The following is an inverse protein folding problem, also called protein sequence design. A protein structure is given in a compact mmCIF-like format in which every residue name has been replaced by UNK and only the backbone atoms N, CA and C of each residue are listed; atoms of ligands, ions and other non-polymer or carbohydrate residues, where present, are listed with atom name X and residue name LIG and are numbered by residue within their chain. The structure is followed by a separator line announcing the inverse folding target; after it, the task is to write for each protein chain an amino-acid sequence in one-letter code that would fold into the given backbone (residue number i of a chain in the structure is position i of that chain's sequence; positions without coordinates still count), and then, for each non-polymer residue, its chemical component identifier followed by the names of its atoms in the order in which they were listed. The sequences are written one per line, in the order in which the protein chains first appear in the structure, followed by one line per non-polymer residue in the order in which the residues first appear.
data_IF_145699294865
#
_entry.id   IF_145699294865
#
_cell.length_a   1.000
_cell.length_b   1.000
_cell.length_c   1.000
_cell.angle_alpha   90.00
_cell.angle_beta   90.00
_cell.angle_gamma   90.00
#
_symmetry.space_group_name_H-M   'P 1'
#
loop_
_entity.id
_entity.type
_entity.pdbx_description
1 polymer ?
#
# COMPACT_ATOMS: atom_id res chain seq x y z
N UNK A 1 11.32 7.28 4.56
CA UNK A 1 10.57 6.13 4.80
C UNK A 1 9.49 5.67 4.28
N UNK A 2 9.14 4.26 3.55
CA UNK A 2 8.17 4.03 3.10
C UNK A 2 7.49 2.61 3.40
N UNK A 3 6.50 2.43 4.26
CA UNK A 3 6.34 0.75 4.74
C UNK A 3 4.77 0.54 3.89
N UNK A 4 4.50 -0.25 3.54
CA UNK A 4 3.49 -0.81 2.78
C UNK A 4 2.81 -2.62 3.39
N UNK A 5 1.70 -2.34 3.71
CA UNK A 5 1.31 -3.39 4.14
C UNK A 5 0.96 -4.35 3.22
N UNK A 6 0.94 -5.20 3.34
CA UNK A 6 0.31 -6.53 1.88
C UNK A 6 -0.22 -8.08 3.14
N UNK A 7 -1.50 -8.27 2.89
CA UNK A 7 -2.13 -9.60 3.63
C UNK A 7 -3.83 -9.48 2.65
N UNK A 8 -4.26 -10.14 2.63
CA UNK A 8 -5.76 -10.63 1.93
C UNK A 8 -6.56 -10.03 2.56
N UNK A 9 -8.09 -9.69 2.16
CA UNK A 9 -9.12 -8.85 2.43
C UNK A 9 -9.00 -9.58 3.87
N UNK A 10 -9.78 -8.72 4.66
CA UNK A 10 -10.45 -9.25 6.13
C UNK A 10 -8.76 -9.69 6.76
N UNK A 11 -7.83 -9.43 6.50
CA UNK A 11 -6.41 -9.68 7.73
C UNK A 11 -6.24 -9.03 8.82
N UNK A 12 -7.37 -7.69 8.64
CA UNK A 12 -7.22 -6.36 9.50
C UNK A 12 -6.29 -5.40 9.08
N UNK A 13 -5.18 -5.31 8.03
CA UNK A 13 -4.38 -4.22 7.35
C UNK A 13 -5.19 -2.75 7.91
N UNK A 14 -5.98 -2.52 7.52
CA UNK A 14 -6.61 -1.40 7.59
C UNK A 14 -7.16 -0.96 9.43
N UNK A 15 -6.95 -1.63 9.62
CA UNK A 15 -7.14 -1.86 11.37
C UNK A 15 -5.93 -1.61 12.15
N UNK A 16 -4.91 -2.25 11.71
CA UNK A 16 -3.88 -2.10 12.22
C UNK A 16 -2.79 -0.40 12.27
N UNK A 17 -3.01 0.18 11.03
CA UNK A 17 -2.11 0.96 10.28
C UNK A 17 -2.44 2.16 11.17
N UNK A 18 -3.63 2.55 11.89
CA UNK A 18 -3.53 3.44 12.91
C UNK A 18 -3.03 2.98 14.68
N UNK A 19 -2.71 1.64 14.35
CA UNK A 19 -1.84 1.07 15.60
C UNK A 19 -0.39 1.54 15.70
N UNK A 20 0.03 1.15 14.15
CA UNK A 20 1.58 1.27 13.90
C UNK A 20 1.96 3.26 13.85
N UNK A 21 0.53 3.70 13.12
CA UNK A 21 1.01 5.42 13.54
C UNK A 21 1.20 5.73 14.83
N UNK A 22 0.57 5.17 15.82
CA UNK A 22 0.69 5.58 16.79
C UNK A 22 1.96 5.02 17.48
N UNK A 23 2.78 3.74 17.03
CA UNK A 23 3.80 3.23 17.82
C UNK A 23 4.84 4.33 17.78
N UNK A 24 5.01 4.72 15.76
CA UNK A 24 5.92 5.24 15.63
C UNK A 24 6.45 6.57 15.89
N UNK A 25 4.64 7.41 16.08
CA UNK A 25 4.85 8.79 16.75
C UNK A 25 4.90 8.64 18.01
N UNK A 26 5.04 7.48 18.85
CA UNK A 26 5.23 7.30 20.55
C UNK A 26 7.20 7.25 20.19
N UNK A 27 7.58 6.87 19.60
CA UNK A 27 8.87 6.64 19.30
C UNK A 27 9.56 8.10 18.87
N UNK A 28 8.89 9.29 18.37
CA UNK A 28 9.65 10.10 18.27
C UNK A 28 9.74 10.85 16.49
N UNK A 29 8.97 9.70 16.11
CA UNK A 29 8.86 9.65 14.21
C UNK A 29 8.07 10.15 14.04
N UNK A 30 7.78 11.09 12.61
CA UNK A 30 6.77 11.46 12.22
C UNK A 30 6.20 10.27 10.89
N UNK A 31 4.84 10.15 11.63
CA UNK A 31 4.12 9.02 10.71
C UNK A 31 3.01 9.55 10.36
N UNK A 32 2.81 8.73 8.99
CA UNK A 32 1.20 9.23 8.57
C UNK A 32 1.17 8.38 7.28
N UNK A 33 -0.38 8.03 7.51
CA UNK A 33 -1.02 7.29 5.56
C UNK A 33 -0.71 8.14 4.70
N UNK A 34 -0.54 7.34 3.67
CA UNK A 34 -0.03 7.98 2.35
C UNK A 34 -0.92 9.26 1.64
N UNK A 35 -2.71 8.98 2.01
CA UNK A 35 -3.19 9.94 1.94
C UNK A 35 -3.04 11.49 2.53
N UNK A 36 -2.82 11.07 3.85
CA UNK A 36 -2.33 12.51 4.84
C UNK A 36 -0.75 13.26 4.23
N UNK A 37 -0.22 12.01 3.99
CA UNK A 37 1.26 12.39 3.60
C UNK A 37 1.22 13.37 2.05
N UNK A 38 0.26 13.01 1.17
CA UNK A 38 0.24 13.39 0.06
C UNK A 38 -0.62 14.98 0.47
N UNK A 39 -1.42 14.84 1.14
CA UNK A 39 -2.40 16.29 1.23
C UNK A 39 -0.85 17.12 2.22
N UNK A 40 -0.25 16.94 3.17
CA UNK A 40 0.72 17.80 4.06
C UNK A 40 1.78 18.14 2.63
N UNK A 41 2.28 17.36 1.92
CA UNK A 41 3.33 18.03 0.84
C UNK A 41 2.52 18.61 0.23
N UNK A 42 1.13 18.91 -0.66
CA UNK A 42 0.35 19.58 -1.56
C UNK A 42 0.43 20.52 -0.75
N UNK A 43 0.38 21.05 0.22
CA UNK A 43 0.46 22.57 1.44
C UNK A 43 1.66 23.31 1.01
N UNK A 44 3.11 22.06 1.18
CA UNK A 44 4.04 22.86 1.02
C UNK A 44 4.95 23.25 -0.58
N UNK A 45 3.87 22.83 -1.42
CA UNK A 45 4.79 23.32 -3.10
C UNK A 45 3.52 24.46 -2.81
N UNK A 46 4.25 25.42 -4.21
CA UNK A 46 4.18 26.92 -4.88
C UNK A 46 2.52 26.62 -5.01
N UNK A 47 2.07 25.73 -5.92
CA UNK A 47 0.60 25.43 -6.19
C UNK A 47 -0.12 25.79 -4.96
N UNK A 48 0.41 24.91 -3.99
CA UNK A 48 -0.46 24.48 -3.00
C UNK A 48 -0.51 25.65 -1.91
N UNK A 49 0.40 26.13 -1.86
CA UNK A 49 0.51 27.86 -1.05
C UNK A 49 -0.34 28.42 -1.72
N UNK A 50 -0.16 28.58 -3.36
CA UNK A 50 -1.30 29.47 -3.80
C UNK A 50 -2.84 29.74 -3.64
N UNK A 51 -3.07 28.01 -3.51
CA UNK A 51 -4.36 27.56 -3.26
C UNK A 51 -4.96 28.00 -1.57
N UNK A 52 -3.92 27.55 -0.66
CA UNK A 52 -4.27 28.15 0.73
C UNK A 52 -4.33 30.24 0.88
N UNK A 53 -3.50 30.67 -0.12
CA UNK A 53 -3.48 31.87 0.20
C UNK A 53 -5.03 32.35 -0.49
N UNK A 54 -5.51 31.94 -1.68
CA UNK A 54 -6.62 32.94 -2.55
C UNK A 54 -8.00 32.02 -1.99
N UNK A 55 -7.84 30.93 -1.51
CA UNK A 55 -9.55 30.14 -1.01
C UNK A 55 -9.53 29.88 0.61
N UNK A 56 -10.61 30.44 0.84
CA UNK A 56 -11.11 30.21 2.06
C UNK A 56 -11.09 28.47 2.39
N UNK A 57 -10.44 28.37 4.10
CA UNK A 57 -10.18 27.41 4.73
C UNK A 57 -10.98 26.25 4.55
N UNK A 58 -12.51 26.18 4.16
CA UNK A 58 -13.14 25.34 3.95
C UNK A 58 -12.99 24.51 2.42
N UNK A 59 -12.57 25.25 1.64
CA UNK A 59 -12.00 24.54 0.31
C UNK A 59 -10.62 24.43 0.02
N UNK A 60 -10.11 25.21 0.92
CA UNK A 60 -8.85 24.37 0.53
C UNK A 60 -8.13 22.99 0.21
N UNK A 61 -8.68 21.91 1.26
CA UNK A 61 -8.49 20.53 1.44
C UNK A 61 -8.95 19.51 -0.17
N UNK A 62 -10.55 20.15 -0.08
CA UNK A 62 -11.06 19.52 -1.08
C UNK A 62 -10.28 20.08 -2.84
N UNK A 63 -10.08 21.30 -2.64
CA UNK A 63 -9.38 22.22 -3.84
C UNK A 63 -8.27 20.93 -3.94
N UNK A 64 -6.76 21.50 -3.22
CA UNK A 64 -5.82 20.81 -3.28
C UNK A 64 -5.81 19.38 -3.57
N UNK A 65 -6.79 18.55 -2.77
CA UNK A 65 -7.04 17.07 -3.13
C UNK A 65 -7.59 16.83 -5.03
N UNK A 66 -8.52 17.55 -5.22
CA UNK A 66 -8.85 17.42 -6.81
C UNK A 66 -7.92 18.02 -7.48
N UNK A 67 -6.42 19.11 -7.27
CA UNK A 67 -5.75 19.08 -8.12
C UNK A 67 -4.47 17.87 -8.11
N UNK A 68 -4.51 17.49 -7.01
CA UNK A 68 -3.79 16.42 -6.92
C UNK A 68 -3.78 15.48 -7.78
N UNK A 69 -5.77 14.99 -7.60
CA UNK A 69 -6.15 13.90 -8.56
C UNK A 69 -6.24 13.71 -9.75
N UNK A 70 -6.47 15.12 -10.42
CA UNK A 70 -6.66 15.23 -11.74
C UNK A 70 -5.31 15.95 -12.66
N UNK A 71 -4.60 17.16 -11.87
CA UNK A 71 -3.55 17.64 -12.37
C UNK A 71 -1.79 16.75 -12.40
N UNK A 72 -1.62 16.55 -10.71
CA UNK A 72 -0.55 15.84 -10.82
C UNK A 72 -0.29 14.55 -10.45
N UNK A 73 -1.50 13.66 -10.30
CA UNK A 73 -1.82 12.42 -10.47
C UNK A 73 -1.16 11.81 -12.06
N UNK A 74 -1.94 12.68 -12.72
CA UNK A 74 -1.52 12.07 -14.37
C UNK A 74 0.12 12.53 -14.45
N UNK A 75 0.60 13.60 -13.89
CA UNK A 75 2.12 14.04 -14.09
C UNK A 75 2.99 12.94 -13.56
N UNK A 76 2.93 12.67 -12.17
CA UNK A 76 3.50 12.04 -11.48
C UNK A 76 3.66 10.15 -12.16
N UNK A 77 2.02 9.51 -13.17
CA UNK A 77 1.76 8.73 -13.29
C UNK A 77 3.08 8.34 -14.32
N UNK A 78 2.96 9.85 -15.66
CA UNK A 78 3.77 9.57 -16.75
C UNK A 78 5.28 9.42 -16.22
N UNK A 79 5.83 10.27 -15.53
CA UNK A 79 7.04 10.32 -15.01
C UNK A 79 7.01 8.76 -14.08
N UNK A 80 6.72 8.38 -13.15
CA UNK A 80 6.45 6.90 -13.40
C UNK A 80 6.86 5.21 -14.20
N UNK A 81 5.93 5.82 -15.79
CA UNK A 81 6.31 5.11 -16.24
C UNK A 81 7.42 5.36 -17.43
N UNK A 82 8.04 6.72 -17.04
CA UNK A 82 9.18 6.77 -17.81
C UNK A 82 10.30 6.45 -16.91
N UNK A 83 10.24 6.30 -15.79
CA UNK A 83 11.60 5.74 -14.75
C UNK A 83 11.38 4.19 -14.68
N UNK A 84 10.37 3.98 -14.24
CA UNK A 84 9.75 2.07 -14.78
C UNK A 84 9.03 1.76 -15.91
N UNK A 85 9.90 1.64 -17.17
CA UNK A 85 9.02 1.52 -18.54
C UNK A 85 8.53 0.02 -18.35
N UNK A 86 9.25 -1.04 -17.76
CA UNK A 86 9.00 -2.32 -17.75
C UNK A 86 8.20 -2.76 -16.96
N UNK A 87 7.61 -2.45 -15.40
CA UNK A 87 6.88 -2.49 -15.12
C UNK A 87 5.56 -1.68 -15.38
N UNK A 88 5.45 -1.02 -16.05
CA UNK A 88 4.64 0.08 -16.43
C UNK A 88 3.45 -0.85 -17.87
N UNK A 89 4.48 -1.34 -18.61
CA UNK A 89 4.55 -1.93 -19.81
C UNK A 89 3.92 -3.48 -19.24
N UNK A 90 4.45 -4.34 -18.49
CA UNK A 90 4.43 -5.50 -18.02
C UNK A 90 2.32 -5.06 -17.23
N UNK A 91 2.24 -4.44 -16.51
CA UNK A 91 1.10 -4.63 -15.63
C UNK A 91 -0.08 -4.20 -16.76
N UNK A 92 0.65 -3.21 -17.87
CA UNK A 92 -0.33 -3.10 -19.25
C UNK A 92 -0.53 -4.09 -19.84
N UNK A 93 0.10 -5.11 -20.32
CA UNK A 93 -0.09 -6.26 -21.11
C UNK A 93 -0.39 -7.61 -20.40
N UNK A 94 -0.07 -7.25 -18.98
CA UNK A 94 -0.95 -8.54 -18.51
C UNK A 94 -2.71 -7.74 -18.32
N UNK A 95 -2.70 -6.98 -18.11
CA UNK A 95 -4.10 -6.45 -18.48
C UNK A 95 -5.20 -6.46 -19.35
N UNK A 96 -4.33 -6.76 -20.56
CA UNK A 96 -4.68 -6.59 -21.76
C UNK A 96 -5.43 -8.17 -22.39
N UNK A 97 -3.79 -9.12 -21.74
CA UNK A 97 -4.40 -10.37 -21.88
C UNK A 97 -5.42 -11.19 -20.80
N UNK A 98 -5.46 -10.53 -20.02
CA UNK A 98 -6.99 -11.25 -19.25
C UNK A 98 -7.79 -11.01 -19.75
N UNK A 99 -8.87 -12.37 -19.73
CA UNK A 99 -10.32 -12.49 -19.84
C UNK A 99 -11.66 -12.13 -18.96
N UNK A 100 -11.15 -10.65 -18.96
CA UNK A 100 -11.82 -9.90 -17.38
C UNK A 100 -13.04 -8.97 -18.45
N UNK A 101 -13.99 -8.32 -18.13
CA UNK A 101 -14.30 -7.25 -18.42
C UNK A 101 -13.41 -6.04 -18.59
N UNK A 102 -14.03 -5.10 -19.97
CA UNK A 102 -12.96 -4.23 -19.85
C UNK A 102 -13.07 -2.94 -19.10
N UNK A 103 -14.48 -2.60 -18.51
CA UNK A 103 -14.48 -1.85 -17.00
C UNK A 103 -13.32 -2.42 -15.99
N UNK A 104 -13.21 -3.88 -15.66
CA UNK A 104 -12.41 -3.97 -14.75
C UNK A 104 -10.98 -3.83 -14.74
N UNK A 105 -10.12 -4.20 -16.04
CA UNK A 105 -9.34 -3.88 -16.85
C UNK A 105 -8.96 -2.19 -16.35
N UNK A 106 -9.30 -1.63 -16.65
CA UNK A 106 -9.59 0.08 -16.35
C UNK A 106 -9.23 0.19 -15.12
N UNK A 107 -10.45 -0.54 -14.21
CA UNK A 107 -10.12 0.00 -12.46
C UNK A 107 -8.70 -0.43 -11.70
N UNK A 108 -8.73 -1.93 -12.77
CA UNK A 108 -7.26 -2.42 -11.92
C UNK A 108 -5.88 -1.43 -12.36
N UNK A 109 -5.83 -0.90 -13.85
CA UNK A 109 -5.18 -0.04 -14.08
C UNK A 109 -5.11 1.52 -13.61
N UNK A 110 -6.35 1.94 -13.32
CA UNK A 110 -6.24 3.15 -12.92
C UNK A 110 -5.83 3.69 -11.24
N UNK A 111 -6.31 2.35 -10.57
CA UNK A 111 -5.94 2.22 -9.36
C UNK A 111 -4.24 1.57 -9.19
N UNK A 112 -3.57 0.85 -9.89
CA UNK A 112 -2.41 0.47 -9.99
C UNK A 112 -1.39 1.83 -10.13
N UNK A 113 -1.71 2.73 -11.52
CA UNK A 113 -1.27 3.98 -11.60
C UNK A 113 -1.54 5.23 -10.65
N UNK A 114 -2.81 5.15 -9.95
CA UNK A 114 -3.07 6.11 -9.00
C UNK A 114 -1.54 6.24 -7.56
N UNK A 115 -1.75 4.73 -7.67
CA UNK A 115 -0.74 4.55 -6.25
C UNK A 115 0.78 4.46 -6.80
N UNK A 116 0.92 4.23 -8.12
CA UNK A 116 1.90 4.41 -8.75
C UNK A 116 2.36 6.06 -8.70
N UNK A 117 1.41 6.83 -9.15
CA UNK A 117 2.01 8.36 -9.12
C UNK A 117 1.57 8.93 -7.92
N UNK A 118 1.18 8.34 -6.42
CA UNK A 118 1.40 8.31 -5.10
C UNK A 118 2.85 8.29 -4.79
N UNK A 119 3.66 7.24 -4.97
CA UNK A 119 4.67 6.35 -4.34
C UNK A 119 5.83 7.76 -5.26
N UNK A 120 5.20 7.75 -6.76
CA UNK A 120 6.45 8.73 -7.22
C UNK A 120 6.47 10.41 -6.36
N UNK A 121 5.15 10.86 -6.25
CA UNK A 121 5.33 11.89 -5.81
C UNK A 121 5.86 11.86 -3.74
N UNK A 122 5.66 11.05 -3.30
CA UNK A 122 5.92 10.77 -1.95
C UNK A 122 7.20 10.22 -2.03
N UNK A 123 8.12 9.62 -2.85
CA UNK A 123 10.04 8.98 -2.95
C UNK A 123 10.78 10.59 -2.90
N UNK A 124 9.84 11.46 -3.48
CA UNK A 124 10.82 12.61 -4.10
C UNK A 124 10.82 13.64 -2.77
N UNK A 125 9.85 13.56 -1.87
CA UNK A 125 9.92 14.62 -0.86
C UNK A 125 10.79 14.49 0.17
N UNK A 126 11.59 15.14 0.80
CA UNK A 126 13.09 15.45 1.40
C UNK A 126 11.81 15.14 3.07
N UNK A 127 12.22 14.01 3.24
CA UNK A 127 11.31 13.43 4.56
C UNK A 127 12.18 12.68 5.64
N UNK A 128 12.34 12.91 7.16
CA UNK A 128 12.68 11.88 8.16
C UNK A 128 10.86 11.23 8.49
N UNK A 129 10.07 11.52 7.48
CA UNK A 129 8.77 10.96 7.50
C UNK A 129 8.46 9.52 7.20
N UNK A 130 7.98 8.85 8.23
CA UNK A 130 7.38 7.49 7.96
C UNK A 130 6.05 7.64 6.63
N UNK A 131 6.06 7.27 5.68
CA UNK A 131 4.88 6.85 4.77
C UNK A 131 4.20 5.45 5.08
N UNK A 132 3.26 5.66 5.49
CA UNK A 132 2.44 4.26 5.32
C UNK A 132 1.41 3.98 4.29
N UNK A 133 1.70 3.03 3.58
CA UNK A 133 0.37 2.62 2.02
C UNK A 133 -0.36 1.37 2.75
N UNK A 134 -1.49 1.43 3.11
CA UNK A 134 -2.32 0.23 3.00
C UNK A 134 -2.53 -0.80 2.09
N UNK A 135 -2.62 -0.52 0.98
CA UNK A 135 -2.34 -1.11 -0.16
C UNK A 135 -1.20 -0.56 -1.36
N UNK A 136 -0.03 -0.93 -1.12
CA UNK A 136 1.11 -0.66 -1.99
C UNK A 136 1.76 -2.06 -3.22
N UNK A 137 2.57 -1.66 -3.59
CA UNK A 137 3.01 -2.71 -4.57
C UNK A 137 3.23 -3.94 -4.51
N UNK A 138 3.60 -4.40 -3.45
CA UNK A 138 3.95 -5.83 -2.78
C UNK A 138 2.07 -6.48 -2.74
N UNK A 139 1.34 -5.02 -2.14
CA UNK A 139 -0.42 -5.77 -2.17
C UNK A 139 -0.95 -5.70 -3.15
N UNK A 140 -0.57 -5.01 -4.43
CA UNK A 140 -0.96 -5.01 -5.57
C UNK A 140 -0.93 -6.46 -6.66
N UNK A 141 -0.57 -7.27 -6.19
CA UNK A 141 -0.27 -8.69 -6.85
C UNK A 141 -1.60 -9.43 -6.76
N UNK A 142 -2.50 -8.89 -5.60
CA UNK A 142 -3.81 -9.89 -5.38
C UNK A 142 -4.62 -9.03 -6.51
N UNK A 143 -4.77 -7.84 -6.32
CA UNK A 143 -5.74 -7.20 -7.73
C UNK A 143 -4.94 -7.83 -9.34
N UNK A 144 -3.83 -7.55 -9.05
CA UNK A 144 -3.26 -8.09 -10.88
C UNK A 144 -3.89 -9.61 -11.13
N UNK A 145 -2.95 -10.31 -9.97
CA UNK A 145 -3.42 -11.74 -10.39
C UNK A 145 -4.47 -12.45 -9.74
N UNK A 146 -5.54 -12.86 -8.67
CA UNK A 146 -6.17 -13.41 -8.42
C UNK A 146 -7.58 -12.77 -9.18
N UNK A 147 -7.80 -14.15 -9.38
CA UNK A 147 -8.95 -13.91 -10.62
C UNK A 147 -9.93 -14.87 -10.43
N UNK A 148 -11.39 -15.01 -11.12
CA UNK A 148 -12.31 -16.26 -10.72
C UNK A 148 -12.35 -17.21 -12.04
N UNK A 149 -12.10 -16.64 -13.05
CA UNK A 149 -11.43 -17.74 -14.19
C UNK A 149 -9.91 -18.21 -14.34
N UNK A 150 -9.36 -17.48 -14.08
CA UNK A 150 -7.77 -18.36 -13.86
C UNK A 150 -7.25 -18.56 -13.20
N UNK A 151 -6.72 -19.69 -13.08
CA UNK A 151 -5.36 -20.15 -11.61
C UNK A 151 -4.16 -18.91 -11.97
N UNK A 152 -3.92 -18.76 -10.62
CA UNK A 152 -2.50 -17.79 -10.51
C UNK A 152 -1.59 -18.26 -11.53
N UNK A 153 -0.83 -17.69 -12.32
CA UNK A 153 0.23 -18.08 -12.55
C UNK A 153 1.66 -17.83 -12.03
N UNK A 154 1.95 -18.40 -11.33
CA UNK A 154 3.09 -18.09 -10.58
C UNK A 154 4.96 -17.31 -11.03
N UNK A 155 5.04 -18.25 -12.62
CA UNK A 155 5.66 -17.27 -13.36
C UNK A 155 5.50 -15.82 -13.80
N UNK A 156 4.32 -15.04 -13.87
CA UNK A 156 4.08 -13.58 -13.78
C UNK A 156 3.48 -13.46 -12.64
N UNK A 157 3.44 -13.97 -11.63
CA UNK A 157 3.80 -13.40 -10.79
C UNK A 157 4.55 -12.55 -10.02
N UNK A 158 6.05 -13.87 -10.52
CA UNK A 158 7.36 -14.10 -10.61
C UNK A 158 8.25 -12.55 -10.90
N UNK A 159 7.83 -12.69 -12.43
CA UNK A 159 7.85 -11.56 -13.27
C UNK A 159 7.35 -10.43 -12.78
N UNK A 160 6.33 -9.93 -11.80
CA UNK A 160 5.69 -8.55 -11.90
C UNK A 160 6.63 -8.53 -10.41
N UNK A 161 7.00 -9.52 -9.47
CA UNK A 161 7.52 -9.04 -8.37
C UNK A 161 9.01 -8.85 -8.35
N UNK A 162 9.50 -9.13 -9.51
CA UNK A 162 11.23 -8.81 -9.58
C UNK A 162 11.14 -7.05 -10.61
N UNK A 163 10.34 -6.39 -10.71
CA UNK A 163 10.13 -5.39 -11.06
C UNK A 163 9.80 -4.45 -10.35
N UNK A 164 8.91 -4.69 -8.81
CA UNK A 164 8.53 -3.89 -7.98
C UNK A 164 9.48 -2.91 -7.68
N UNK A 165 9.57 -1.84 -6.95
CA UNK A 165 10.14 -0.36 -6.62
C UNK A 165 10.44 -0.90 -5.22
N UNK A 166 11.34 -1.68 -4.59
CA UNK A 166 11.48 -1.68 -3.21
C UNK A 166 11.31 -0.67 -1.90
N UNK A 167 10.42 -1.40 -0.96
CA UNK A 167 9.49 -0.69 -0.35
C UNK A 167 10.60 -0.28 1.41
N UNK A 168 10.92 0.11 1.96
CA UNK A 168 12.25 0.19 3.10
C UNK A 168 11.60 -0.80 4.49
N UNK A 169 10.25 -1.00 4.60
CA UNK A 169 9.42 -2.38 5.18
C UNK A 169 7.72 -2.64 4.27
N UNK A 170 8.04 -4.05 4.76
CA UNK A 170 7.01 -4.78 4.25
C UNK A 170 5.90 -5.24 5.44
N UNK A 171 5.17 -5.26 5.51
CA UNK A 171 4.40 -6.07 6.95
C UNK A 171 3.32 -6.72 6.16
N UNK A 172 3.60 -7.58 6.50
CA UNK A 172 3.08 -9.04 5.66
C UNK A 172 1.87 -9.69 6.78
N UNK A 173 0.76 -8.84 7.20
CA UNK A 173 -0.89 -9.53 8.09
C UNK A 173 -0.91 -10.56 7.59
N UNK A 174 -1.24 -11.83 8.53
CA UNK A 174 -1.99 -12.55 8.06
C UNK A 174 -2.81 -13.17 8.88
N UNK A 175 -4.37 -13.96 8.62
CA UNK A 175 -5.34 -14.13 9.37
C UNK A 175 -6.02 -15.31 8.97
N UNK A 176 -6.30 -16.55 9.99
CA UNK A 176 -7.06 -16.96 9.52
C UNK A 176 -8.41 -17.06 8.16
N UNK A 177 -8.51 -18.16 6.87
CA UNK A 177 -9.44 -17.73 6.11
C UNK A 177 -10.71 -17.66 6.83
N UNK A 178 -11.12 -18.34 7.41
CA UNK A 178 -12.37 -18.54 8.36
C UNK A 178 -12.75 -17.12 9.20
N UNK A 179 -12.08 -16.09 9.80
CA UNK A 179 -11.28 -14.87 10.31
C UNK A 179 -11.78 -13.84 9.34
N UNK A 180 -11.01 -13.90 8.19
CA UNK A 180 -10.70 -12.87 6.88
C UNK A 180 -12.78 -12.78 6.39
N UNK A 181 -12.83 -14.60 6.13
CA UNK A 181 -14.84 -14.33 5.69
C UNK A 181 -15.57 -13.86 6.41
N UNK A 182 -15.31 -14.32 8.29
CA UNK A 182 -16.62 -13.89 9.02
C UNK A 182 -16.25 -12.30 8.75
N UNK A 183 -15.14 -11.70 8.72
CA UNK A 183 -15.00 -9.77 8.77
C UNK A 183 -15.05 -9.24 7.24
N UNK A 184 -15.01 -10.10 6.48
CA UNK A 184 -15.79 -9.51 5.48
C UNK A 184 -17.38 -9.68 5.38
N UNK A 185 -17.87 -10.45 5.92
CA UNK A 185 -19.70 -10.38 5.71
C UNK A 185 -19.85 -9.81 6.54
N UNK A 186 -19.05 -9.42 7.83
CA UNK A 186 -19.82 -8.52 8.87
C UNK A 186 -19.53 -6.94 8.34
N UNK A 187 -18.13 -6.37 7.21
CA UNK A 187 -18.11 -5.45 6.61
C UNK A 187 -18.92 -5.35 5.61
N UNK A 188 -19.30 -6.23 4.90
CA UNK A 188 -20.03 -6.26 3.54
C UNK A 188 -19.09 -6.78 2.71
N UNK A 189 -19.48 -7.41 1.38
CA UNK A 189 -18.74 -8.03 0.42
C UNK A 189 -18.36 -7.01 -0.86
N UNK A 190 -17.12 -6.97 -0.99
CA UNK A 190 -16.95 -5.81 -1.66
C UNK A 190 -17.30 -6.06 -3.23
N UNK A 191 -17.78 -5.14 -3.81
CA UNK A 191 -18.59 -4.92 -5.41
C UNK A 191 -18.46 -5.96 -5.72
N UNK A 192 -16.96 -6.52 -6.36
CA UNK A 192 -16.64 -7.80 -7.17
C UNK A 192 -17.08 -9.36 -6.60
N UNK A 193 -17.14 -9.51 -5.03
CA UNK A 193 -18.20 -11.08 -4.68
C UNK A 193 -19.67 -10.47 -4.30
N UNK A 194 -19.93 -9.26 -4.47
CA UNK A 194 -21.72 -9.55 -4.49
C UNK A 194 -22.33 -10.17 -5.62
N UNK A 195 -23.04 -10.66 -5.01
CA UNK A 195 -23.69 -11.83 -5.78
C UNK A 195 -23.13 -13.13 -6.05
N UNK A 196 -22.22 -13.52 -5.14
CA UNK A 196 -21.02 -14.69 -5.60
C UNK A 196 -22.07 -15.66 -4.71
N UNK A 197 -21.74 -17.60 -4.74
CA UNK A 197 -21.90 -18.14 -3.72
C UNK A 197 -20.87 -17.91 -2.95
N UNK A 198 -21.30 -18.71 -1.34
CA UNK A 198 -20.30 -18.74 -0.82
C UNK A 198 -19.17 -19.29 -0.89
N UNK A 199 -19.22 -20.78 -1.90
CA UNK A 199 -18.43 -21.17 -2.53
C UNK A 199 -16.90 -20.19 -3.21
N UNK A 200 -17.68 -19.38 -4.03
CA UNK A 200 -17.08 -19.11 -5.00
C UNK A 200 -16.23 -17.91 -4.11
N UNK A 201 -16.68 -17.15 -3.16
CA UNK A 201 -16.19 -15.90 -2.27
C UNK A 201 -14.73 -16.92 -1.69
N UNK A 202 -15.23 -18.62 -1.09
CA UNK A 202 -14.40 -18.69 -0.33
C UNK A 202 -12.79 -19.38 -1.03
N UNK A 203 -13.20 -19.62 -2.48
CA UNK A 203 -12.15 -20.06 -3.52
C UNK A 203 -11.53 -18.89 -3.87
N UNK A 204 -11.82 -17.77 -3.86
CA UNK A 204 -11.69 -16.73 -4.87
C UNK A 204 -10.74 -16.06 -3.18
N UNK A 205 -10.93 -15.89 -1.94
CA UNK A 205 -9.76 -15.92 -0.85
C UNK A 205 -8.83 -16.58 -0.72
N UNK A 206 -9.08 -18.04 -0.62
CA UNK A 206 -8.15 -18.94 -0.91
C UNK A 206 -6.96 -18.74 -1.85
N UNK A 207 -7.12 -18.14 -2.82
CA UNK A 207 -6.40 -17.79 -3.96
C UNK A 207 -5.62 -16.58 -3.65
N UNK A 208 -6.12 -15.97 -3.26
CA UNK A 208 -5.85 -14.51 -2.85
C UNK A 208 -4.78 -14.97 -1.32
N UNK A 209 -4.93 -15.77 -0.38
CA UNK A 209 -4.07 -16.45 0.05
C UNK A 209 -2.76 -16.81 -0.23
N UNK A 210 -3.08 -17.85 -1.54
CA UNK A 210 -2.17 -18.65 -2.06
C UNK A 210 -1.03 -17.34 -2.52
N UNK A 211 -1.39 -16.34 -3.44
CA UNK A 211 -1.10 -15.16 -3.89
C UNK A 211 -0.19 -14.53 -3.00
N UNK A 212 -0.78 -14.06 -1.99
CA UNK A 212 -0.29 -13.22 -0.82
C UNK A 212 0.83 -14.08 -0.14
N UNK A 213 0.42 -15.23 0.00
CA UNK A 213 1.53 -15.80 0.42
C UNK A 213 3.40 -16.23 -0.32
N UNK A 214 2.61 -16.44 -1.80
CA UNK A 214 4.04 -16.36 -2.64
C UNK A 214 4.50 -15.58 -2.83
N UNK A 215 4.12 -14.35 -2.99
CA UNK A 215 4.44 -13.11 -2.58
C UNK A 215 5.37 -12.57 -1.89
N UNK A 216 4.81 -13.25 -0.58
CA UNK A 216 5.57 -12.72 0.62
C UNK A 216 7.07 -13.05 0.51
N UNK A 217 6.52 -14.94 0.54
CA UNK A 217 8.13 -15.50 0.29
C UNK A 217 8.94 -15.03 -0.44
N UNK A 218 8.73 -14.84 -1.83
CA UNK A 218 9.48 -14.57 -2.57
C UNK A 218 10.68 -13.26 -1.74
N UNK A 219 9.40 -12.02 -1.89
CA UNK A 219 9.99 -10.68 -1.50
C UNK A 219 11.10 -11.00 -0.41
N UNK A 220 10.81 -11.46 0.61
CA UNK A 220 11.61 -11.67 2.05
C UNK A 220 12.80 -13.14 1.10
N UNK A 221 13.02 -13.55 0.86
CA UNK A 221 13.64 -14.51 -0.05
C UNK A 221 14.69 -13.82 -0.65
N UNK A 222 14.12 -12.43 -1.58
CA UNK A 222 14.68 -11.46 -2.35
C UNK A 222 15.25 -10.50 -1.67
N UNK A 223 15.91 -10.63 -0.45
CA UNK A 223 16.37 -9.81 0.64
C UNK A 223 15.61 -8.43 0.95
N UNK A 224 13.88 -8.51 0.63
CA UNK A 224 13.64 -7.60 1.44
C UNK A 224 13.00 -7.43 2.58
N UNK A 225 13.11 -6.21 3.20
CA UNK A 225 12.72 -6.44 4.63
C UNK A 225 11.23 -6.47 4.54
N UNK A 226 10.95 -7.64 5.62
CA UNK A 226 9.51 -8.17 5.75
C UNK A 226 9.47 -8.15 6.92
N UNK A 227 8.29 -7.81 7.65
CA UNK A 227 7.88 -8.21 9.13
C UNK A 227 6.50 -8.69 9.26
N UNK A 228 6.09 -10.01 9.60
CA UNK A 228 4.88 -10.65 9.74
C UNK A 228 4.40 -10.53 10.65
N UNK A 229 2.86 -10.22 10.75
CA UNK A 229 2.16 -9.73 12.00
C UNK A 229 0.63 -11.07 12.01
N UNK A 230 0.83 -11.86 12.87
CA UNK A 230 -0.73 -12.89 13.04
C UNK A 230 -1.58 -12.19 13.35
N UNK A 231 -2.65 -11.43 12.75
CA UNK A 231 -3.69 -11.13 12.87
C UNK A 231 -4.97 -12.02 13.80
N UNK A 232 -4.73 -13.01 14.32
CA UNK A 232 -5.61 -14.04 14.51
C UNK A 232 -6.47 -13.39 15.86
N UNK A 233 -6.04 -13.42 16.87
CA UNK A 233 -6.62 -12.69 17.92
C UNK A 233 -7.50 -11.20 18.41
N UNK A 234 -6.95 -10.56 19.56
CA UNK A 234 -7.30 -9.13 19.50
C UNK A 234 -6.98 -8.43 18.58
N UNK A 235 -7.02 -7.17 18.73
CA UNK A 235 -6.25 -5.70 18.17
C UNK A 235 -5.11 -5.31 18.96
N UNK A 236 -5.42 -5.52 20.18
CA UNK A 236 -4.05 -5.68 21.15
C UNK A 236 -2.83 -6.19 20.84
N UNK A 237 -2.84 -7.47 20.91
CA UNK A 237 -2.02 -8.40 20.01
C UNK A 237 -1.25 -7.78 18.96
N UNK A 238 -2.63 -7.96 18.35
CA UNK A 238 -2.03 -7.81 16.72
C UNK A 238 -1.04 -6.21 17.17
N UNK A 239 -1.50 -5.68 17.53
CA UNK A 239 -0.53 -4.17 17.71
C UNK A 239 0.74 -4.35 18.92
N UNK A 240 0.78 -5.10 19.21
CA UNK A 240 1.97 -5.90 20.38
C UNK A 240 3.06 -6.41 18.96
N UNK A 241 2.41 -7.54 18.62
CA UNK A 241 3.10 -8.10 17.72
C UNK A 241 3.80 -7.24 16.25
N UNK A 242 3.19 -6.15 16.04
CA UNK A 242 2.98 -5.03 14.96
C UNK A 242 4.95 -4.11 15.60
N UNK A 243 4.24 -3.73 16.79
CA UNK A 243 5.22 -2.98 17.48
C UNK A 243 6.68 -3.64 17.07
N UNK A 244 6.92 -5.10 17.89
CA UNK A 244 8.33 -5.88 18.22
C UNK A 244 8.76 -5.84 16.29
N UNK A 245 7.84 -6.15 15.55
CA UNK A 245 8.65 -6.50 14.32
C UNK A 245 8.89 -5.38 13.45
N UNK A 246 8.20 -3.94 13.65
CA UNK A 246 8.77 -2.98 13.30
C UNK A 246 10.33 -2.24 13.90
N UNK A 247 10.14 -2.29 14.80
CA UNK A 247 11.19 -1.63 15.96
C UNK A 247 12.76 -1.82 15.39
N UNK A 248 12.79 -3.46 15.10
CA UNK A 248 14.54 -3.87 14.15
C UNK A 248 14.24 -2.90 12.93
N UNK A 249 13.39 -2.32 12.40
CA UNK A 249 13.75 -2.27 11.17
C UNK A 249 13.42 -0.54 10.75
N UNK A 250 13.01 0.32 12.14
CA UNK A 250 13.03 1.42 12.21
C UNK A 250 14.51 2.12 12.71
N UNK A 251 15.32 2.90 12.29
CA UNK A 251 16.21 3.45 12.87
C UNK A 251 16.06 4.19 14.24
N UNK A 252 16.45 3.69 15.12
CA UNK A 252 16.64 4.43 16.25
C UNK A 252 16.95 5.96 16.36
N UNK A 253 16.08 6.67 16.61
CA UNK A 253 16.36 8.08 16.29
C UNK A 253 17.21 8.21 17.80
N UNK A 254 18.25 8.22 17.49
CA UNK A 254 19.29 8.28 18.84
C UNK A 254 18.78 9.72 19.37
N UNK A 255 18.28 9.87 20.70
CA UNK A 255 17.91 11.14 21.43
C UNK A 255 19.32 11.46 22.12
N UNK A 256 20.19 11.94 20.99
CA UNK A 256 21.75 12.23 21.11
C UNK A 256 22.02 13.68 20.50
N UNK A 257 21.22 14.85 20.68
CA UNK A 257 21.92 16.36 20.42
C UNK A 257 22.87 16.27 21.81
N UNK A 258 23.57 16.28 21.15
CA UNK A 258 25.04 16.45 21.44
C UNK A 258 26.21 16.38 20.87
N UNK A 259 26.25 17.46 19.80
CA UNK A 259 27.67 18.12 18.90
C UNK A 259 28.38 18.36 20.21
N UNK A 260 29.23 17.19 20.37
CA UNK A 260 30.74 17.45 20.91
C UNK A 260 31.54 18.56 20.00
N UNK A 261 31.38 19.33 19.86
CA UNK A 261 32.60 20.15 18.94
C UNK A 261 33.87 19.96 20.42
N UNK A 262 34.87 19.18 19.76
CA UNK A 262 35.88 18.78 20.37
C UNK A 262 36.73 19.98 19.16
N UNK A 263 37.73 20.74 19.61
CA UNK A 263 38.78 21.36 19.32
C UNK A 263 39.32 21.04 18.80
#
# INVERSE_FOLDING_TARGET
MIIEFMGTSGSGKSTLIPGLIRILRDDGLTAMPATEAIQHYMHKTHLGRLICTLMPSSLQEPVLRGVFDFLLSRFYAVRFVASRPRLASYVVKLQLRRHIPWRHKWLILRLFFQMASWYQFLQRQPSNEVVVFDEGFAHRVTHLFVSEVEQPDGDRILAYLKLLPQSDLVIWVQAPLETCLNRIHARGLQVRLRGRSEQDIAQFMLCAEQVTNFAAHYLAEAGWHMAKVENQRDLAAGIAELRHAVLEYVPQTTSSGQILCES
#
